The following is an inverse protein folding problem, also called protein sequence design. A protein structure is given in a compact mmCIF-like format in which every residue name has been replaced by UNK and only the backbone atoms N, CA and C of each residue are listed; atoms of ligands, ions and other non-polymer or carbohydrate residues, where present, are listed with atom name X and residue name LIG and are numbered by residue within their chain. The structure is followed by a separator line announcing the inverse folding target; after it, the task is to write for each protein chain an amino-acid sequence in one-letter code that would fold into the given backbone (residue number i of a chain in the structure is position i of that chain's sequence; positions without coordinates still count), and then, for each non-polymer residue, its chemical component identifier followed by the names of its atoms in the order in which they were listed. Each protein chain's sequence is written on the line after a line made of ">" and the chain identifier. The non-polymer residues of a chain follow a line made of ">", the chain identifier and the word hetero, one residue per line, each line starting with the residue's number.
data_IF_539948385904
#
_entry.id   IF_539948385904
#
_cell.length_a   1.000
_cell.length_b   1.000
_cell.length_c   1.000
_cell.angle_alpha   90.00
_cell.angle_beta   90.00
_cell.angle_gamma   90.00
#
_symmetry.space_group_name_H-M   'P 1'
#
loop_
_entity.id
_entity.type
_entity.pdbx_description
1 polymer ?
#
# COMPACT_ATOMS: atom_id res chain seq x y z
N UNK A 1 -6.23 21.17 -6.06
CA UNK A 1 -4.80 21.22 -6.25
C UNK A 1 -5.03 19.49 -5.26
N UNK A 2 -4.99 18.35 -5.96
CA UNK A 2 -4.49 16.75 -5.24
C UNK A 2 -3.02 17.20 -4.66
N UNK A 3 -2.00 17.27 -5.49
CA UNK A 3 -0.74 17.22 -5.52
C UNK A 3 -0.61 18.00 -3.85
N UNK A 4 -0.82 19.05 -3.55
CA UNK A 4 -0.68 19.60 -2.25
C UNK A 4 -1.20 19.36 -1.14
N UNK A 5 -2.31 18.60 -1.04
CA UNK A 5 -2.86 17.59 -0.04
C UNK A 5 -1.72 17.04 1.26
N UNK A 6 -2.09 17.30 2.36
CA UNK A 6 -1.79 16.69 3.30
C UNK A 6 -1.65 15.32 3.41
N UNK A 7 -2.66 14.52 3.06
CA UNK A 7 -3.35 12.97 2.72
C UNK A 7 -2.37 12.42 2.30
N UNK A 8 -1.79 11.25 2.72
CA UNK A 8 -1.14 10.27 1.85
C UNK A 8 -1.69 9.96 0.24
N UNK A 9 -1.04 10.24 -0.64
CA UNK A 9 -1.21 10.28 -1.85
C UNK A 9 -1.25 8.70 -1.98
N UNK A 10 -2.75 8.71 -3.12
CA UNK A 10 -2.74 6.81 -3.24
C UNK A 10 -2.50 6.83 -5.08
N UNK A 11 -2.63 7.74 -6.08
CA UNK A 11 -2.11 7.33 -7.60
C UNK A 11 -0.98 7.51 -7.69
N UNK A 12 0.01 7.32 -8.61
CA UNK A 12 1.51 7.34 -8.89
C UNK A 12 1.07 8.61 -9.56
N UNK A 13 0.34 9.47 -10.44
CA UNK A 13 0.04 11.11 -10.77
C UNK A 13 -0.20 11.67 -9.64
N UNK A 14 -0.06 11.99 -8.51
CA UNK A 14 -0.36 12.78 -7.36
C UNK A 14 0.81 12.59 -6.48
N UNK A 15 1.74 11.91 -6.95
CA UNK A 15 3.02 10.98 -6.26
C UNK A 15 3.95 11.92 -6.83
N UNK A 16 4.61 13.12 -7.03
CA UNK A 16 5.78 13.67 -7.87
C UNK A 16 7.00 12.69 -6.99
N UNK A 17 7.52 12.27 -8.37
CA UNK A 17 9.57 12.09 -7.90
C UNK A 17 9.77 10.80 -7.50
N UNK A 18 8.69 9.78 -7.41
CA UNK A 18 8.98 8.44 -7.28
C UNK A 18 8.58 7.61 -7.45
N UNK A 19 8.98 7.81 -9.28
CA UNK A 19 8.37 6.80 -10.21
C UNK A 19 9.62 5.29 -10.35
N UNK A 20 10.57 6.00 -9.87
CA UNK A 20 11.88 4.62 -9.79
C UNK A 20 11.45 3.54 -8.30
N UNK A 21 11.21 4.48 -7.23
CA UNK A 21 10.60 3.43 -6.40
C UNK A 21 9.33 2.86 -5.79
N UNK A 22 8.41 3.54 -7.14
CA UNK A 22 7.04 2.52 -7.28
C UNK A 22 7.37 1.43 -8.18
N UNK A 23 8.46 1.67 -9.53
CA UNK A 23 8.71 0.83 -10.30
C UNK A 23 9.68 -0.76 -9.70
N UNK A 24 10.34 -0.08 -8.77
CA UNK A 24 10.98 -1.11 -7.91
C UNK A 24 10.32 -2.19 -6.72
N UNK A 25 9.29 -0.92 -5.93
CA UNK A 25 8.69 -1.87 -4.85
C UNK A 25 7.82 -2.60 -5.78
N UNK A 26 7.19 -2.41 -6.80
CA UNK A 26 6.00 -3.43 -7.94
C UNK A 26 6.99 -4.55 -8.30
N UNK A 27 7.96 -4.64 -8.81
CA UNK A 27 9.05 -5.66 -8.99
C UNK A 27 9.29 -6.59 -8.34
N UNK A 28 9.93 -6.31 -6.98
CA UNK A 28 10.39 -6.93 -5.83
C UNK A 28 9.13 -7.88 -5.48
N UNK A 29 7.84 -6.70 -5.26
CA UNK A 29 6.42 -8.05 -4.88
C UNK A 29 5.93 -8.79 -6.16
N UNK A 30 6.36 -8.68 -7.27
CA UNK A 30 5.99 -9.68 -8.17
C UNK A 30 7.19 -10.92 -7.89
N UNK A 31 8.26 -10.83 -7.61
CA UNK A 31 9.24 -11.89 -7.70
C UNK A 31 8.99 -12.26 -5.86
N UNK A 32 7.92 -11.76 -4.98
CA UNK A 32 7.64 -12.32 -3.80
C UNK A 32 8.43 -12.40 -2.83
N UNK A 33 9.62 -10.89 -2.96
CA UNK A 33 10.33 -10.95 -2.33
C UNK A 33 9.57 -9.96 -0.80
N UNK A 34 10.20 -9.95 0.24
CA UNK A 34 9.93 -9.18 1.54
C UNK A 34 10.52 -7.80 1.35
N UNK A 35 10.00 -6.80 1.64
CA UNK A 35 9.94 -5.45 1.42
C UNK A 35 9.94 -4.60 2.50
N UNK A 36 11.15 -3.88 3.23
CA UNK A 36 11.17 -2.79 3.80
C UNK A 36 11.21 -1.51 3.72
N UNK A 37 10.55 -0.62 3.53
CA UNK A 37 10.35 0.34 3.45
C UNK A 37 10.81 1.84 4.04
N UNK A 38 12.04 2.02 4.64
CA UNK A 38 12.50 2.76 5.16
C UNK A 38 12.53 4.59 5.01
N UNK A 39 12.68 5.62 6.22
CA UNK A 39 12.58 6.80 6.07
C UNK A 39 12.12 7.14 6.91
N UNK A 40 12.56 8.76 7.25
CA UNK A 40 11.74 9.26 8.32
C UNK A 40 10.11 9.66 7.83
N UNK A 41 9.47 10.27 9.35
CA UNK A 41 7.87 10.42 9.18
C UNK A 41 7.73 11.71 7.82
N UNK A 42 6.66 11.56 7.54
CA UNK A 42 6.30 12.28 6.55
C UNK A 42 6.97 12.33 5.06
N UNK A 43 8.30 11.90 4.75
CA UNK A 43 8.39 11.46 3.24
C UNK A 43 7.87 10.91 2.53
N UNK A 44 6.75 10.70 2.40
CA UNK A 44 5.58 9.97 1.41
C UNK A 44 5.90 8.24 1.57
N UNK A 45 6.12 7.52 2.27
CA UNK A 45 6.39 6.75 2.49
C UNK A 45 4.77 5.47 2.17
N UNK A 46 3.45 6.58 3.03
CA UNK A 46 2.51 5.67 2.94
C UNK A 46 1.95 5.64 1.75
N UNK A 47 2.10 7.10 0.81
CA UNK A 47 1.67 7.21 -0.29
C UNK A 47 2.05 6.04 -1.25
N UNK A 48 3.89 6.23 -1.40
CA UNK A 48 4.18 5.25 -2.03
C UNK A 48 3.63 4.32 -1.89
N UNK A 49 3.39 3.22 -0.85
CA UNK A 49 2.69 1.47 -0.97
C UNK A 49 0.91 2.06 -1.20
N UNK A 50 0.67 3.04 -1.20
CA UNK A 50 -0.86 2.83 -1.67
C UNK A 50 -0.86 3.23 -3.14
N UNK A 51 -0.20 4.46 -3.55
CA UNK A 51 0.03 4.14 -5.01
C UNK A 51 1.00 2.89 -5.80
N UNK A 52 1.14 1.80 -5.43
CA UNK A 52 1.71 0.85 -5.44
C UNK A 52 0.73 0.07 -5.61
N UNK A 53 -0.02 0.14 -4.51
CA UNK A 53 -1.30 -0.98 -4.20
C UNK A 53 -2.07 -1.00 -5.69
N UNK A 54 -2.51 -0.05 -5.82
CA UNK A 54 -3.43 0.62 -7.35
C UNK A 54 -2.75 -0.11 -8.11
N UNK A 55 -1.60 0.50 -8.69
CA UNK A 55 -1.02 0.43 -9.67
C UNK A 55 -0.71 -2.15 -9.27
N UNK A 56 -0.78 -2.52 -8.32
CA UNK A 56 -0.53 -4.00 -8.36
C UNK A 56 -2.04 -4.55 -8.47
N UNK A 57 -3.16 -3.71 -8.21
CA UNK A 57 -4.77 -3.71 -8.53
C UNK A 57 -4.69 -3.73 -9.67
N UNK A 58 -4.30 -2.66 -10.69
CA UNK A 58 -4.18 -2.76 -12.30
C UNK A 58 -3.61 -4.03 -13.25
N UNK A 59 -2.94 -4.48 -11.90
CA UNK A 59 -1.92 -5.60 -12.90
C UNK A 59 -2.63 -6.73 -12.66
N UNK A 60 -4.00 -6.84 -11.60
CA UNK A 60 -4.59 -8.32 -11.49
C UNK A 60 -3.83 -9.07 -10.13
N UNK A 61 -2.91 -8.13 -9.73
CA UNK A 61 -2.26 -8.92 -8.15
C UNK A 61 -3.38 -8.31 -7.03
N UNK A 62 -3.77 -9.27 -6.64
CA UNK A 62 -4.57 -9.27 -5.28
C UNK A 62 -3.92 -8.67 -4.62
N UNK A 63 -4.07 -7.41 -3.29
CA UNK A 63 -3.46 -6.61 -2.75
C UNK A 63 -3.97 -6.53 -1.58
N UNK A 64 -3.37 -6.70 -0.18
CA UNK A 64 -4.53 -5.78 0.70
C UNK A 64 -3.44 -5.53 1.65
N UNK A 65 -3.97 -3.77 1.70
CA UNK A 65 -3.42 -3.20 2.92
C UNK A 65 -4.36 -2.89 3.84
N UNK A 66 -3.32 -3.16 5.30
CA UNK A 66 -3.89 -3.50 6.48
C UNK A 66 -2.78 -2.45 7.09
N UNK A 67 -3.18 -1.69 8.04
CA UNK A 67 -2.87 -0.44 8.85
C UNK A 67 -2.89 -1.00 10.47
N UNK A 68 -1.28 -1.12 11.25
CA UNK A 68 -1.25 -1.68 11.78
C UNK A 68 -1.03 -0.77 13.02
N UNK A 69 -1.45 0.54 12.62
CA UNK A 69 -1.38 1.61 14.13
C UNK A 69 -2.11 0.67 14.95
N UNK A 70 -1.99 0.84 16.26
CA UNK A 70 -2.70 0.44 17.45
C UNK A 70 -2.79 -0.83 17.51
N UNK A 71 -2.06 -2.06 16.24
CA UNK A 71 -2.46 -3.18 16.44
C UNK A 71 -1.32 -3.34 17.68
N UNK A 72 -1.61 -4.65 18.62
CA UNK A 72 -0.89 -5.29 19.49
C UNK A 72 -0.95 -7.00 20.10
N UNK A 73 -0.15 -6.83 19.92
CA UNK A 73 0.04 -9.26 20.22
C UNK A 73 -0.18 -9.42 18.69
N UNK A 74 0.00 -11.15 18.82
CA UNK A 74 -0.08 -12.02 18.04
C UNK A 74 -1.54 -12.05 17.32
N UNK A 75 -2.71 -11.92 18.58
CA UNK A 75 -4.14 -12.09 18.51
C UNK A 75 -4.70 -10.56 17.44
N UNK A 76 -4.16 -9.38 17.84
CA UNK A 76 -4.70 -8.57 17.04
C UNK A 76 -3.97 -8.12 15.58
N UNK A 77 -2.74 -8.77 15.50
CA UNK A 77 -2.24 -8.64 14.02
C UNK A 77 -3.25 -9.91 13.37
N UNK A 78 -3.49 -10.96 14.27
CA UNK A 78 -4.43 -11.68 13.32
C UNK A 78 -5.78 -11.46 12.57
N UNK A 79 -6.49 -10.47 13.43
CA UNK A 79 -7.84 -9.56 13.67
C UNK A 79 -7.78 -8.79 12.59
N UNK A 80 -6.39 -8.04 12.72
CA UNK A 80 -6.35 -6.95 11.57
C UNK A 80 -6.02 -7.46 9.72
N UNK A 81 -5.26 -8.65 9.90
CA UNK A 81 -5.09 -9.51 8.86
C UNK A 81 -6.40 -10.26 8.15
N UNK A 82 -7.06 -10.39 9.05
CA UNK A 82 -8.39 -11.30 8.46
C UNK A 82 -9.56 -10.25 8.35
N UNK A 83 -9.93 -8.83 8.39
CA UNK A 83 -10.77 -7.84 8.25
C UNK A 83 -9.77 -7.48 6.95
N UNK A 84 -8.28 -7.53 6.39
CA UNK A 84 -7.83 -7.17 5.51
C UNK A 84 -8.60 -7.54 4.31
N UNK A 85 -8.57 -8.96 4.26
CA UNK A 85 -8.84 -10.22 3.51
C UNK A 85 -9.88 -9.98 3.43
N UNK A 86 -11.35 -10.09 4.23
CA UNK A 86 -12.31 -9.35 3.98
C UNK A 86 -13.15 -8.66 3.33
N UNK A 87 -12.36 -7.59 3.51
CA UNK A 87 -13.12 -5.80 2.84
C UNK A 87 -11.98 -6.22 0.99
N UNK A 88 -11.53 -7.07 0.57
CA UNK A 88 -10.91 -6.94 -1.22
C UNK A 88 -11.82 -7.96 -1.34
N UNK A 89 -12.69 -8.68 -0.83
CA UNK A 89 -13.04 -9.97 -1.60
C UNK A 89 -14.48 -8.79 -2.21
N UNK A 90 -15.18 -8.17 -1.11
CA UNK A 90 -16.60 -7.06 -1.20
C UNK A 90 -16.20 -5.80 -2.58
N UNK A 91 -15.07 -5.96 -3.05
CA UNK A 91 -14.75 -5.12 -4.13
C UNK A 91 -14.54 -5.99 -5.80
N UNK A 92 -14.34 -7.33 -5.67
CA UNK A 92 -14.60 -8.16 -6.66
C UNK A 92 -15.59 -8.33 -7.11
N UNK A 93 -16.68 -8.10 -6.18
CA UNK A 93 -18.31 -8.75 -6.98
C UNK A 93 -18.49 -7.80 -7.17
N UNK A 94 -18.55 -6.50 -7.34
CA UNK A 94 -19.65 -5.16 -7.90
C UNK A 94 -19.24 -4.80 -9.46
#
# INVERSE_FOLDING_TARGET
>A
MPLFSLHPKETTEDLFGREQEIKELINLVREKRWVAILGPRMVGKTSLIKAANRELKRMGIKAVYINLWGVRGAHGLLNAIAEGLNREEYTAED
#
